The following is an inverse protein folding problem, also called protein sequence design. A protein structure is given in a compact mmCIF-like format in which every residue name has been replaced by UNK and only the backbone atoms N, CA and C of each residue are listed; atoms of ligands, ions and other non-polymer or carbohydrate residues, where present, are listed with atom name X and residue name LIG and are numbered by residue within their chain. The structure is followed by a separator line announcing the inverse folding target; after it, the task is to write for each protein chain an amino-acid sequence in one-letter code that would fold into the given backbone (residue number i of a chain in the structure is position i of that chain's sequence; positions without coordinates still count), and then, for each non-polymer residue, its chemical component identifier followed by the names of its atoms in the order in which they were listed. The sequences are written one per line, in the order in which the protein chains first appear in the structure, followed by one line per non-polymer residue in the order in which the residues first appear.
data_IF_617491724812
#
_entry.id   IF_617491724812
#
_cell.length_a   1.000
_cell.length_b   1.000
_cell.length_c   1.000
_cell.angle_alpha   90.00
_cell.angle_beta   90.00
_cell.angle_gamma   90.00
#
_symmetry.space_group_name_H-M   'P 1'
#
loop_
_entity.id
_entity.type
_entity.pdbx_description
1 polymer ?
#
# COMPACT_ATOMS: atom_id res chain seq x y z
N UNK A 1 -3.33 34.54 -30.83
CA UNK A 1 -4.14 34.10 -31.72
C UNK A 1 -4.07 32.35 -31.77
N UNK A 2 -5.61 32.00 -30.62
CA UNK A 2 -5.42 30.95 -30.24
C UNK A 2 -5.86 29.96 -31.43
N UNK A 3 -4.82 29.01 -31.76
CA UNK A 3 -5.90 27.70 -33.02
C UNK A 3 -6.81 26.89 -31.69
N UNK A 4 -8.08 26.73 -32.15
CA UNK A 4 -9.15 25.50 -31.21
C UNK A 4 -8.65 24.31 -32.12
N UNK A 5 -8.23 23.10 -32.03
CA UNK A 5 -8.67 22.11 -32.38
C UNK A 5 -9.47 21.73 -31.54
N UNK A 6 -10.54 21.28 -33.12
CA UNK A 6 -12.13 20.58 -33.10
C UNK A 6 -11.59 19.16 -32.98
N UNK A 7 -11.62 18.22 -32.08
CA UNK A 7 -11.93 16.75 -32.32
C UNK A 7 -13.59 16.42 -33.04
N UNK A 8 -13.52 15.93 -34.22
CA UNK A 8 -14.20 15.48 -34.61
C UNK A 8 -14.96 13.70 -33.83
N UNK A 9 -15.81 13.91 -33.80
CA UNK A 9 -16.66 12.45 -33.26
C UNK A 9 -16.65 11.65 -34.32
N UNK A 10 -16.62 10.99 -34.89
CA UNK A 10 -16.78 9.96 -36.01
C UNK A 10 -17.53 8.47 -35.33
N UNK A 11 -19.01 8.84 -35.30
CA UNK A 11 -19.55 7.96 -34.93
C UNK A 11 -19.74 6.84 -35.94
N UNK A 12 -19.79 5.31 -36.20
CA UNK A 12 -19.20 4.29 -36.31
C UNK A 12 -20.99 3.50 -36.46
N UNK A 13 -21.27 4.21 -37.13
CA UNK A 13 -22.86 3.10 -37.45
C UNK A 13 -22.57 1.56 -37.41
N UNK A 14 -22.56 1.14 -36.68
CA UNK A 14 -22.45 -0.97 -36.40
C UNK A 14 -23.96 -0.94 -37.09
N UNK A 15 -23.93 -1.56 -38.21
CA UNK A 15 -25.32 -2.24 -38.58
C UNK A 15 -25.60 -3.55 -37.84
N UNK A 16 -27.07 -3.04 -37.37
CA UNK A 16 -27.60 -4.60 -36.51
C UNK A 16 -28.35 -5.55 -37.72
N UNK A 17 -27.54 -6.31 -37.53
CA UNK A 17 -28.03 -8.12 -38.37
C UNK A 17 -28.61 -8.27 -37.51
N UNK A 18 -30.39 -8.21 -37.69
CA UNK A 18 -31.38 -8.85 -36.72
C UNK A 18 -31.45 -10.63 -36.89
N UNK A 19 -30.55 -10.66 -35.93
CA UNK A 19 -31.28 -12.83 -35.42
C UNK A 19 -32.33 -12.41 -34.54
N UNK A 20 -33.22 -13.44 -35.09
CA UNK A 20 -34.53 -13.56 -34.43
C UNK A 20 -33.52 -14.54 -33.06
N UNK A 21 -32.72 -13.79 -32.07
CA UNK A 21 -33.13 -14.57 -30.56
C UNK A 21 -34.47 -15.15 -30.37
N UNK A 22 -34.02 -15.98 -30.14
CA UNK A 22 -35.58 -16.88 -29.70
C UNK A 22 -35.53 -16.74 -27.93
N UNK A 23 -36.93 -15.95 -27.49
CA UNK A 23 -37.06 -15.36 -26.23
C UNK A 23 -36.64 -16.67 -25.13
N UNK A 24 -37.45 -18.08 -25.44
CA UNK A 24 -37.47 -19.00 -24.61
C UNK A 24 -36.14 -20.12 -24.34
N UNK A 25 -34.88 -19.57 -25.11
CA UNK A 25 -33.90 -20.33 -24.60
C UNK A 25 -33.25 -20.01 -23.30
N UNK A 26 -34.51 -20.46 -22.43
CA UNK A 26 -34.03 -20.59 -21.27
C UNK A 26 -32.64 -21.39 -20.35
N UNK A 27 -31.22 -20.55 -20.80
CA UNK A 27 -30.13 -21.34 -19.52
C UNK A 27 -30.51 -21.63 -18.45
N UNK A 28 -31.40 -22.36 -18.14
CA UNK A 28 -32.10 -22.97 -16.83
C UNK A 28 -31.04 -24.03 -16.46
N UNK A 29 -29.90 -24.35 -17.17
CA UNK A 29 -28.68 -25.23 -16.38
C UNK A 29 -28.22 -24.60 -15.18
N UNK A 30 -28.33 -25.06 -13.88
CA UNK A 30 -28.12 -24.78 -12.67
C UNK A 30 -26.10 -24.73 -13.23
N UNK A 31 -25.21 -23.88 -13.42
CA UNK A 31 -23.40 -24.24 -14.20
C UNK A 31 -22.84 -25.51 -12.91
N UNK A 32 -23.73 -26.02 -11.94
CA UNK A 32 -23.14 -26.35 -11.11
C UNK A 32 -23.84 -28.08 -11.56
N UNK A 33 -24.11 -28.54 -12.05
CA UNK A 33 -24.67 -30.14 -12.66
C UNK A 33 -23.38 -30.17 -13.67
N UNK A 34 -23.18 -29.12 -14.14
CA UNK A 34 -21.64 -29.94 -15.16
C UNK A 34 -20.21 -30.36 -14.91
N UNK A 35 -19.61 -30.27 -13.36
CA UNK A 35 -18.70 -30.25 -12.67
C UNK A 35 -18.17 -31.96 -12.82
N UNK A 36 -17.56 -32.40 -13.36
CA UNK A 36 -17.16 -33.77 -13.23
C UNK A 36 -16.63 -34.31 -11.94
N UNK A 37 -16.92 -35.66 -11.69
CA UNK A 37 -16.43 -36.27 -10.69
C UNK A 37 -14.60 -36.49 -10.94
N UNK A 38 -14.75 -35.36 -8.80
CA UNK A 38 -13.16 -35.70 -8.99
C UNK A 38 -12.14 -34.26 -9.75
N UNK A 39 -13.34 -33.85 -10.25
CA UNK A 39 -12.88 -32.27 -10.66
C UNK A 39 -13.04 -30.97 -10.25
N UNK A 40 -12.46 -30.35 -9.44
CA UNK A 40 -12.27 -28.89 -8.77
C UNK A 40 -12.35 -27.61 -9.61
N UNK A 41 -13.37 -27.09 -9.35
CA UNK A 41 -14.17 -25.98 -10.39
C UNK A 41 -14.56 -24.99 -9.03
N UNK A 42 -14.17 -23.52 -9.53
CA UNK A 42 -14.45 -22.01 -8.99
C UNK A 42 -15.52 -21.52 -9.83
N UNK A 43 -16.46 -20.98 -9.40
CA UNK A 43 -17.23 -19.94 -9.92
C UNK A 43 -17.67 -18.70 -9.31
N UNK A 44 -18.06 -17.66 -9.68
CA UNK A 44 -18.68 -16.61 -8.88
C UNK A 44 -19.88 -16.12 -9.52
N UNK A 45 -20.29 -15.39 -8.21
CA UNK A 45 -21.88 -14.94 -8.65
C UNK A 45 -21.79 -13.52 -9.35
N UNK A 46 -20.57 -12.77 -9.36
CA UNK A 46 -20.35 -11.69 -10.31
C UNK A 46 -19.03 -11.69 -10.77
N UNK A 47 -18.82 -10.81 -11.58
CA UNK A 47 -17.09 -10.75 -12.54
C UNK A 47 -16.89 -9.36 -11.95
N UNK A 48 -18.04 -8.68 -11.63
CA UNK A 48 -17.32 -6.91 -11.66
C UNK A 48 -17.85 -6.18 -10.16
N UNK A 49 -16.99 -5.74 -9.42
CA UNK A 49 -17.27 -5.00 -8.50
C UNK A 49 -16.81 -3.53 -8.42
N UNK A 50 -17.19 -2.85 -7.34
CA UNK A 50 -16.83 -1.60 -7.10
C UNK A 50 -15.94 -1.59 -5.98
N UNK A 51 -14.75 -0.82 -6.09
CA UNK A 51 -13.78 -0.65 -4.84
C UNK A 51 -13.82 0.09 -4.12
N UNK A 52 -15.09 -0.17 -3.21
CA UNK A 52 -15.61 0.40 -2.49
C UNK A 52 -15.32 -0.42 -0.90
N UNK A 53 -14.86 -1.40 -0.98
CA UNK A 53 -14.79 -2.53 0.26
C UNK A 53 -15.83 -3.24 1.12
N UNK A 54 -17.32 -2.74 0.28
CA UNK A 54 -18.68 -3.20 0.85
C UNK A 54 -18.85 -3.80 0.06
N UNK A 55 -18.97 -3.89 -1.33
CA UNK A 55 -19.40 -4.92 -2.73
C UNK A 55 -18.28 -6.18 -2.32
N UNK A 56 -19.59 -7.45 -2.43
CA UNK A 56 -18.57 -8.52 -2.23
C UNK A 56 -18.92 -9.30 -3.38
N UNK A 57 -17.53 -10.36 -4.01
CA UNK A 57 -18.20 -11.33 -4.91
C UNK A 57 -17.95 -12.92 -3.97
N UNK A 58 -19.28 -13.24 -4.08
CA UNK A 58 -19.31 -14.94 -3.68
C UNK A 58 -18.90 -15.73 -4.05
N UNK A 59 -17.96 -16.89 -4.48
CA UNK A 59 -17.39 -17.69 -4.72
C UNK A 59 -18.21 -19.06 -4.51
N UNK A 60 -18.52 -19.76 -5.27
CA UNK A 60 -18.97 -21.36 -5.44
C UNK A 60 -17.80 -22.37 -6.16
N UNK A 61 -17.17 -23.04 -4.88
CA UNK A 61 -16.44 -24.09 -5.43
C UNK A 61 -16.67 -25.18 -5.34
N UNK A 62 -16.86 -26.26 -6.59
CA UNK A 62 -17.90 -27.51 -6.42
C UNK A 62 -16.20 -28.56 -6.71
N UNK A 63 -16.69 -29.28 -6.09
CA UNK A 63 -15.85 -30.43 -5.90
C UNK A 63 -16.45 -31.71 -6.52
N UNK A 64 -17.04 -32.14 -7.87
CA UNK A 64 -17.85 -33.03 -8.80
C UNK A 64 -19.19 -32.33 -8.02
N UNK A 65 -20.14 -33.01 -7.87
CA UNK A 65 -21.41 -32.60 -7.49
C UNK A 65 -21.69 -31.67 -5.83
N UNK A 66 -20.31 -31.52 -5.18
CA UNK A 66 -20.24 -31.46 -4.21
C UNK A 66 -19.64 -29.68 -3.77
N UNK A 67 -20.83 -28.96 -3.16
CA UNK A 67 -20.52 -27.91 -2.63
C UNK A 67 -19.31 -27.76 -1.22
N UNK A 68 -18.42 -27.17 -1.88
CA UNK A 68 -17.16 -27.53 -0.89
C UNK A 68 -16.69 -25.71 -0.19
N UNK A 69 -17.49 -24.79 -1.10
CA UNK A 69 -17.05 -23.26 -0.51
C UNK A 69 -16.90 -23.14 0.69
N UNK A 70 -17.04 -23.87 1.73
CA UNK A 70 -17.20 -23.61 3.04
C UNK A 70 -16.39 -24.55 4.17
N UNK A 71 -15.64 -25.26 3.13
CA UNK A 71 -15.18 -26.24 4.34
C UNK A 71 -13.80 -25.88 4.16
N UNK A 72 -14.03 -26.45 5.17
CA UNK A 72 -11.86 -26.01 6.60
C UNK A 72 -11.21 -26.38 5.20
N UNK A 73 -10.66 -27.06 4.94
CA UNK A 73 -9.44 -27.39 4.44
C UNK A 73 -9.79 -27.03 2.59
N UNK A 74 -10.65 -25.93 2.10
CA UNK A 74 -10.74 -25.14 1.59
C UNK A 74 -9.19 -24.20 1.12
N UNK A 75 -8.83 -23.64 0.42
CA UNK A 75 -7.84 -22.15 0.12
C UNK A 75 -8.25 -21.98 -1.12
N UNK A 76 -8.40 -20.52 -0.87
CA UNK A 76 -9.13 -19.69 -1.90
C UNK A 76 -7.24 -18.92 -2.28
N UNK A 77 -7.35 -19.05 -3.18
CA UNK A 77 -6.16 -18.56 -3.79
C UNK A 77 -6.45 -17.23 -5.16
N UNK A 78 -5.97 -16.09 -4.55
CA UNK A 78 -5.95 -14.80 -5.51
C UNK A 78 -4.58 -14.71 -6.27
N UNK A 79 -4.40 -13.95 -7.26
CA UNK A 79 -3.53 -12.94 -8.10
C UNK A 79 -4.21 -11.82 -7.80
N UNK A 80 -3.28 -10.96 -7.78
CA UNK A 80 -3.65 -9.39 -8.14
C UNK A 80 -1.67 -8.88 -8.38
N UNK A 81 -1.34 -8.17 -9.49
CA UNK A 81 -0.44 -7.55 -9.72
C UNK A 81 0.66 -8.07 -9.68
N UNK A 82 0.95 -9.73 -10.11
CA UNK A 82 1.97 -11.05 -10.09
C UNK A 82 1.76 -11.37 -8.79
N UNK A 83 1.58 -11.40 -7.74
CA UNK A 83 1.45 -11.70 -6.11
C UNK A 83 0.20 -12.38 -5.98
N UNK A 84 0.68 -13.56 -5.53
CA UNK A 84 -0.19 -14.56 -5.39
C UNK A 84 -0.44 -14.96 -3.79
N UNK A 85 -1.84 -14.48 -3.39
CA UNK A 85 -2.03 -14.80 -1.69
C UNK A 85 -3.26 -15.83 -1.65
N UNK A 86 -3.07 -16.60 -0.59
CA UNK A 86 -3.90 -17.87 -0.20
C UNK A 86 -4.47 -17.62 0.93
N UNK A 87 -5.61 -17.18 0.91
CA UNK A 87 -6.22 -17.29 2.45
C UNK A 87 -7.75 -18.57 2.69
N UNK A 88 -7.25 -18.96 3.73
CA UNK A 88 -8.51 -19.76 4.09
C UNK A 88 -9.65 -19.51 4.87
N UNK A 89 -11.04 -20.22 4.59
CA UNK A 89 -12.07 -19.54 5.61
C UNK A 89 -13.37 -18.81 5.08
N UNK A 90 -12.93 -17.91 3.79
CA UNK A 90 -13.49 -16.95 3.00
C UNK A 90 -13.74 -17.37 1.86
N UNK A 91 -14.93 -17.80 1.32
CA UNK A 91 -15.46 -17.55 0.21
C UNK A 91 -15.68 -16.15 -0.55
N UNK A 92 -15.30 -15.51 0.03
CA UNK A 92 -15.70 -14.15 0.11
C UNK A 92 -14.78 -12.84 -0.14
N UNK A 93 -15.10 -12.01 -1.03
CA UNK A 93 -14.08 -10.98 -1.92
C UNK A 93 -14.51 -9.51 -1.86
N UNK A 94 -14.24 -8.94 -1.24
CA UNK A 94 -14.17 -7.06 -1.27
C UNK A 94 -12.82 -6.61 -1.28
N UNK A 95 -12.79 -5.57 -2.16
CA UNK A 95 -11.52 -4.74 -2.28
C UNK A 95 -12.17 -3.23 -2.04
N UNK A 96 -10.48 -2.25 -1.57
CA UNK A 96 -11.06 -1.19 -1.89
C UNK A 96 -9.83 -0.49 -2.38
N UNK A 97 -9.02 -1.73 -3.16
CA UNK A 97 -7.95 -1.53 -4.63
C UNK A 97 -8.81 -1.84 -5.56
N UNK A 98 -8.68 -0.71 -6.57
CA UNK A 98 -9.31 -1.17 -7.98
C UNK A 98 -8.24 -1.82 -9.24
N UNK A 99 -8.39 -2.84 -9.81
CA UNK A 99 -8.00 -3.84 -10.64
C UNK A 99 -8.52 -5.00 -11.10
N UNK A 100 -8.01 -5.64 -11.97
CA UNK A 100 -8.26 -6.67 -12.10
C UNK A 100 -7.70 -8.30 -11.51
N UNK A 101 -8.09 -9.03 -10.55
CA UNK A 101 -8.33 -10.02 -9.74
C UNK A 101 -8.48 -11.66 -10.10
N UNK A 102 -7.66 -11.95 -10.34
CA UNK A 102 -7.44 -13.88 -10.65
C UNK A 102 -8.09 -14.50 -9.52
N UNK A 103 -8.70 -15.50 -9.54
CA UNK A 103 -9.30 -16.07 -8.30
C UNK A 103 -9.11 -17.83 -8.94
N UNK A 104 -8.25 -19.15 -7.90
CA UNK A 104 -8.51 -20.19 -8.68
C UNK A 104 -8.77 -20.64 -6.72
N UNK A 105 -8.46 -21.67 -6.71
CA UNK A 105 -8.87 -22.75 -5.42
C UNK A 105 -8.21 -24.32 -5.33
N UNK A 106 -7.42 -24.66 -3.92
CA UNK A 106 -7.10 -25.62 -3.90
C UNK A 106 -8.21 -26.26 -2.66
N UNK A 107 -8.90 -27.46 -2.60
CA UNK A 107 -8.76 -28.65 -1.83
C UNK A 107 -8.26 -29.75 -1.27
N UNK A 108 -7.89 -30.24 -0.10
CA UNK A 108 -7.52 -31.04 0.36
C UNK A 108 -8.57 -32.18 1.04
N UNK A 109 -8.94 -33.36 0.29
CA UNK A 109 -9.55 -34.42 0.61
C UNK A 109 -8.71 -35.71 0.09
N UNK A 110 -7.93 -36.56 0.71
CA UNK A 110 -7.33 -37.63 0.59
C UNK A 110 -6.39 -37.12 -0.53
N UNK A 111 -6.28 -35.75 -0.97
CA UNK A 111 -5.09 -35.19 -1.71
C UNK A 111 -5.50 -33.89 -2.33
N UNK A 112 -4.33 -33.89 -3.24
CA UNK A 112 -4.69 -32.03 -3.05
C UNK A 112 -5.38 -32.05 -4.48
N UNK A 113 -6.02 -31.42 -4.69
CA UNK A 113 -6.56 -30.94 -5.65
C UNK A 113 -6.89 -29.58 -5.96
N UNK A 114 -6.52 -29.22 -7.08
CA UNK A 114 -6.91 -27.42 -7.81
C UNK A 114 -7.85 -27.40 -9.15
N UNK A 115 -8.57 -26.01 -8.83
CA UNK A 115 -9.42 -26.05 -9.91
C UNK A 115 -8.87 -26.11 -11.58
N UNK A 116 -9.65 -26.39 -11.80
CA UNK A 116 -9.19 -26.70 -13.65
C UNK A 116 -9.81 -25.33 -14.08
N UNK A 117 -10.40 -24.64 -13.33
CA UNK A 117 -10.28 -23.27 -14.31
C UNK A 117 -10.05 -21.98 -13.13
N UNK A 118 -9.86 -20.43 -13.35
CA UNK A 118 -10.05 -19.55 -13.25
C UNK A 118 -11.25 -18.09 -13.31
N UNK A 119 -11.30 -17.46 -12.28
CA UNK A 119 -12.73 -16.62 -12.29
C UNK A 119 -11.46 -15.46 -12.04
N UNK A 120 -11.85 -13.98 -13.45
CA UNK A 120 -10.99 -12.81 -13.11
C UNK A 120 -12.39 -12.10 -12.43
N UNK A 121 -12.32 -11.04 -11.85
CA UNK A 121 -13.04 -10.14 -10.98
C UNK A 121 -12.71 -9.41 -11.08
N UNK A 122 -13.20 -7.99 -12.43
CA UNK A 122 -12.51 -6.41 -12.35
C UNK A 122 -13.11 -5.73 -10.95
N UNK A 123 -12.31 -5.26 -10.06
CA UNK A 123 -12.45 -3.64 -9.19
C UNK A 123 -12.60 -2.54 -9.96
N UNK A 124 -13.64 -2.16 -10.35
CA UNK A 124 -13.93 -0.46 -10.67
C UNK A 124 -12.93 0.32 -9.70
N UNK A 125 -12.98 1.49 -10.05
CA UNK A 125 -12.88 2.26 -8.98
C UNK A 125 -13.66 2.77 -8.51
N UNK A 126 -13.68 3.07 -7.24
CA UNK A 126 -14.73 3.83 -6.50
C UNK A 126 -14.48 5.04 -6.10
N UNK A 127 -15.05 6.34 -6.34
CA UNK A 127 -15.39 7.48 -5.82
C UNK A 127 -16.39 7.92 -5.04
N UNK A 128 -16.44 8.33 -3.53
CA UNK A 128 -17.68 8.63 -3.10
C UNK A 128 -17.95 10.27 -3.29
N UNK A 129 -18.94 10.40 -4.60
CA UNK A 129 -19.77 11.59 -5.17
C UNK A 129 -18.49 12.90 -5.46
N UNK A 130 -18.87 13.88 -4.51
CA UNK A 130 -18.18 15.15 -4.71
C UNK A 130 -16.90 14.88 -3.73
N UNK A 131 -16.14 13.91 -3.54
CA UNK A 131 -15.07 13.81 -2.64
C UNK A 131 -13.80 14.27 -3.52
N UNK A 132 -13.14 15.50 -3.02
CA UNK A 132 -12.09 16.00 -3.63
C UNK A 132 -10.53 15.05 -3.51
N UNK A 133 -10.08 14.57 -4.53
CA UNK A 133 -9.26 13.49 -4.41
C UNK A 133 -8.30 14.21 -3.58
N UNK A 134 -7.24 13.45 -3.03
CA UNK A 134 -6.58 13.67 -1.81
C UNK A 134 -5.16 13.67 -2.84
N UNK A 135 -4.19 14.55 -2.41
CA UNK A 135 -2.03 14.84 -2.96
C UNK A 135 -1.78 13.65 -2.61
N UNK A 136 -1.22 12.62 -3.46
CA UNK A 136 -0.19 11.75 -3.43
C UNK A 136 0.65 12.39 -2.90
N UNK A 137 0.95 11.99 -1.68
CA UNK A 137 2.69 11.68 -1.38
C UNK A 137 2.83 10.34 -0.95
N UNK A 138 4.38 10.17 -1.05
CA UNK A 138 4.82 8.80 -1.09
C UNK A 138 5.97 8.71 -0.01
N UNK A 139 5.86 7.85 0.88
CA UNK A 139 6.99 7.16 2.17
C UNK A 139 7.76 6.16 1.49
N UNK A 140 9.40 6.91 1.55
CA UNK A 140 10.47 6.36 1.20
C UNK A 140 10.92 5.72 2.29
N UNK A 141 11.20 4.50 2.54
CA UNK A 141 12.01 3.76 3.75
C UNK A 141 13.41 3.33 3.42
N UNK A 142 14.36 3.95 3.66
CA UNK A 142 15.42 4.01 3.16
C UNK A 142 16.46 3.35 4.47
N UNK A 143 17.24 2.47 4.24
CA UNK A 143 18.33 1.84 5.03
C UNK A 143 19.82 1.70 4.75
N UNK A 144 20.47 2.73 5.50
CA UNK A 144 22.30 3.15 5.02
C UNK A 144 22.64 2.77 6.23
N UNK A 145 23.61 3.13 6.72
CA UNK A 145 24.92 2.86 7.54
C UNK A 145 25.99 3.78 7.24
N UNK A 146 26.81 4.29 8.14
CA UNK A 146 27.63 5.02 8.30
C UNK A 146 28.86 4.41 7.66
N UNK A 147 29.17 2.83 8.00
CA UNK A 147 30.15 2.22 7.13
C UNK A 147 29.86 1.57 6.03
N UNK A 148 28.78 2.04 5.47
CA UNK A 148 28.48 1.97 3.78
C UNK A 148 28.87 2.76 2.92
N UNK A 149 30.12 1.97 1.80
CA UNK A 149 30.55 2.88 0.84
C UNK A 149 29.96 3.76 -0.40
N UNK A 150 28.67 3.15 -0.62
CA UNK A 150 28.07 3.39 -1.80
C UNK A 150 26.42 4.11 -1.49
N UNK A 151 26.31 4.04 0.18
CA UNK A 151 25.17 4.63 0.30
C UNK A 151 25.12 6.20 0.11
N UNK A 152 26.31 7.39 0.33
CA UNK A 152 26.25 8.44 0.23
C UNK A 152 25.65 8.28 -1.40
N UNK A 153 25.58 7.61 -2.49
CA UNK A 153 25.68 7.62 -3.59
C UNK A 153 24.20 7.80 -3.51
N UNK A 154 23.54 6.82 -3.07
CA UNK A 154 21.79 6.56 -2.95
C UNK A 154 20.76 7.82 -2.40
N UNK A 155 21.49 8.46 -1.37
CA UNK A 155 21.60 9.41 -0.74
C UNK A 155 20.94 10.71 -1.53
N UNK A 156 22.31 10.97 -2.54
CA UNK A 156 22.04 12.04 -3.58
C UNK A 156 21.01 11.83 -4.36
N UNK A 157 21.10 10.75 -5.26
CA UNK A 157 20.27 10.25 -5.90
C UNK A 157 18.69 10.49 -4.69
N UNK A 158 18.49 10.31 -3.62
CA UNK A 158 17.23 10.51 -3.09
C UNK A 158 16.75 12.01 -2.84
N UNK A 159 18.12 12.79 -2.63
CA UNK A 159 18.12 13.97 -2.43
C UNK A 159 17.13 15.12 -3.38
N UNK A 160 18.26 14.46 -4.76
CA UNK A 160 17.98 15.34 -6.00
C UNK A 160 16.27 15.09 -6.59
N UNK A 161 15.59 13.55 -6.04
CA UNK A 161 14.53 12.82 -6.34
C UNK A 161 13.16 14.59 -5.47
N UNK A 162 13.55 14.28 -3.95
CA UNK A 162 12.64 15.29 -3.09
C UNK A 162 13.03 16.73 -4.05
N UNK A 163 13.87 17.26 -4.47
CA UNK A 163 14.28 18.90 -4.74
C UNK A 163 13.49 18.47 -6.05
N UNK A 164 13.02 17.68 -6.96
CA UNK A 164 12.42 17.41 -7.84
C UNK A 164 11.29 17.30 -8.11
N UNK A 165 10.85 17.06 -6.94
CA UNK A 165 9.00 16.87 -6.25
C UNK A 165 9.39 17.33 -5.09
N UNK A 166 9.35 18.43 -4.38
CA UNK A 166 9.05 19.37 -3.24
C UNK A 166 7.38 19.49 -2.29
N UNK A 167 8.07 18.49 -1.53
CA UNK A 167 6.60 18.06 -0.46
C UNK A 167 5.64 16.94 -0.99
N UNK A 168 6.08 16.25 -2.06
CA UNK A 168 5.49 14.77 -2.40
C UNK A 168 6.29 13.37 -2.23
N UNK A 169 7.69 13.96 -1.37
CA UNK A 169 8.55 12.82 -1.12
C UNK A 169 8.77 12.68 0.65
N UNK A 170 8.09 12.21 1.47
CA UNK A 170 8.86 12.25 2.62
C UNK A 170 9.77 10.74 2.91
N UNK A 171 10.80 10.83 3.58
CA UNK A 171 11.46 9.87 3.92
C UNK A 171 12.10 9.43 5.09
N UNK A 172 12.26 8.35 5.46
CA UNK A 172 12.90 7.73 6.74
C UNK A 172 14.17 6.60 6.77
N UNK A 173 14.81 6.88 7.02
CA UNK A 173 16.49 6.98 6.78
C UNK A 173 16.82 5.82 7.98
N UNK A 174 16.53 4.63 7.69
CA UNK A 174 16.62 3.68 8.89
C UNK A 174 18.19 3.46 9.01
N UNK A 175 19.09 3.72 9.95
CA UNK A 175 20.49 3.08 10.27
C UNK A 175 21.11 1.81 10.67
N UNK A 176 22.18 0.94 10.23
CA UNK A 176 22.36 -0.18 10.90
C UNK A 176 23.59 -0.37 10.92
N UNK A 177 24.25 -0.92 12.12
CA UNK A 177 25.76 -1.56 11.85
C UNK A 177 25.92 -2.15 10.70
N UNK A 178 27.10 -2.32 10.44
CA UNK A 178 27.72 -2.88 9.03
C UNK A 178 29.16 -3.38 9.37
N UNK A 179 29.34 -4.67 9.40
CA UNK A 179 30.70 -5.61 9.46
C UNK A 179 31.31 -5.31 11.27
N UNK A 180 32.37 -4.15 11.29
CA UNK A 180 32.53 -4.16 12.64
C UNK A 180 32.11 -2.17 13.29
N UNK A 181 31.51 -1.69 11.40
CA UNK A 181 31.84 -0.83 12.09
C UNK A 181 30.15 -0.06 12.91
N UNK A 182 30.04 0.51 14.37
CA UNK A 182 29.46 0.56 15.28
C UNK A 182 28.72 2.01 14.55
N UNK A 183 27.47 2.13 13.86
CA UNK A 183 26.69 3.50 13.68
C UNK A 183 26.02 4.10 14.43
N UNK A 184 26.14 5.15 14.95
CA UNK A 184 26.29 6.14 15.94
C UNK A 184 24.37 6.33 16.11
N UNK A 185 23.90 6.12 14.74
CA UNK A 185 22.04 6.44 14.39
C UNK A 185 21.39 5.20 14.66
N UNK A 186 21.72 4.43 14.56
CA UNK A 186 21.10 2.85 14.73
C UNK A 186 19.72 2.90 15.95
N UNK A 187 18.42 2.54 15.91
CA UNK A 187 17.78 2.41 16.65
C UNK A 187 17.24 1.02 16.76
N UNK A 188 16.61 0.31 17.82
CA UNK A 188 15.81 -1.04 18.06
C UNK A 188 15.19 -1.28 16.80
N UNK A 189 14.58 -0.47 16.17
CA UNK A 189 13.31 -0.59 15.44
C UNK A 189 13.79 -1.08 14.13
N UNK A 190 15.07 -0.89 13.95
CA UNK A 190 15.93 -0.69 12.33
C UNK A 190 15.46 -2.58 11.70
N UNK A 191 15.48 -3.42 12.91
CA UNK A 191 15.68 -4.62 12.61
C UNK A 191 13.96 -4.87 12.12
N UNK A 192 13.27 -4.30 13.22
CA UNK A 192 11.80 -4.87 12.78
C UNK A 192 11.59 -4.31 11.56
N UNK A 193 11.53 -2.96 11.10
CA UNK A 193 11.62 -3.01 9.88
C UNK A 193 12.14 -3.44 8.66
N UNK A 194 13.42 -3.51 8.78
CA UNK A 194 13.87 -4.65 8.07
C UNK A 194 13.42 -6.17 7.81
N UNK A 195 12.53 -6.92 8.76
CA UNK A 195 12.17 -7.94 9.03
C UNK A 195 10.66 -7.90 8.25
N UNK A 196 9.62 -7.36 8.52
CA UNK A 196 8.75 -6.46 7.83
C UNK A 196 8.77 -6.58 6.20
N UNK A 197 9.83 -5.47 5.83
CA UNK A 197 10.08 -6.00 4.77
C UNK A 197 10.75 -6.55 3.93
N UNK A 198 10.74 -8.23 4.14
CA UNK A 198 11.31 -9.49 4.00
C UNK A 198 12.50 -10.08 4.06
N UNK A 199 13.16 -9.00 5.36
CA UNK A 199 14.64 -9.80 5.39
C UNK A 199 15.80 -9.73 4.58
N UNK A 200 15.83 -8.46 3.77
CA UNK A 200 16.83 -8.26 2.98
C UNK A 200 18.11 -8.15 3.50
N UNK A 201 19.00 -8.45 3.00
CA UNK A 201 20.56 -8.12 3.36
C UNK A 201 21.30 -7.35 2.04
N UNK A 202 22.24 -6.41 3.23
CA UNK A 202 23.38 -5.67 2.02
C UNK A 202 22.52 -3.90 2.29
N UNK A 203 23.02 -2.84 1.96
CA UNK A 203 22.78 -1.42 1.83
C UNK A 203 23.78 -0.93 0.65
N UNK A 204 22.94 0.09 0.30
CA UNK A 204 21.86 0.95 0.39
C UNK A 204 20.55 0.18 -0.02
N UNK A 205 19.36 0.01 0.68
CA UNK A 205 18.18 -0.39 -0.20
C UNK A 205 16.58 1.06 0.12
N UNK A 206 15.81 0.98 0.11
CA UNK A 206 14.83 1.91 -0.51
C UNK A 206 13.82 1.32 -0.49
N UNK A 207 12.77 1.10 0.07
CA UNK A 207 11.25 0.81 -0.58
C UNK A 207 10.10 2.10 -0.43
N UNK A 208 9.46 1.96 -1.30
CA UNK A 208 8.29 3.03 -1.84
C UNK A 208 6.88 2.57 -1.28
N UNK A 209 6.53 3.32 -0.01
CA UNK A 209 5.63 2.86 0.59
C UNK A 209 4.81 1.44 1.46
N UNK A 210 6.28 1.28 1.65
CA UNK A 210 6.04 -0.32 2.63
C UNK A 210 6.01 -1.26 1.38
N UNK A 211 6.35 -1.42 0.23
CA UNK A 211 5.94 -2.52 -0.74
C UNK A 211 6.84 -3.54 -0.51
N UNK A 212 6.81 -4.80 -0.24
CA UNK A 212 8.08 -5.52 -0.04
C UNK A 212 8.08 -5.94 -1.62
N UNK A 213 9.61 -6.27 -2.13
CA UNK A 213 9.89 -6.21 -3.43
C UNK A 213 10.59 -5.74 -3.78
N UNK A 214 10.17 -3.99 -4.21
CA UNK A 214 11.02 -2.87 -4.51
C UNK A 214 11.72 -2.49 -4.03
N UNK A 215 12.92 -3.18 -3.53
CA UNK A 215 14.32 -2.76 -3.26
C UNK A 215 15.37 -2.33 -4.13
N UNK A 216 15.67 -1.17 -4.34
CA UNK A 216 16.36 -0.21 -4.98
C UNK A 216 17.48 -0.07 -4.45
N UNK A 217 18.66 -0.54 -5.42
CA UNK A 217 20.27 0.07 -5.11
C UNK A 217 20.46 0.53 -6.44
N UNK A 218 20.76 2.12 -6.19
CA UNK A 218 21.28 2.82 -7.16
C UNK A 218 21.02 4.12 -6.86
N UNK A 219 21.67 5.21 -7.38
CA UNK A 219 21.75 6.98 -7.08
C UNK A 219 20.42 6.90 -8.36
N UNK A 220 19.54 6.40 -8.96
CA UNK A 220 18.51 7.43 -9.64
C UNK A 220 17.40 6.57 -9.07
N UNK A 221 16.29 7.00 -8.76
CA UNK A 221 15.48 6.84 -8.10
C UNK A 221 13.65 6.93 -8.89
N UNK A 222 13.95 7.39 -9.49
CA UNK A 222 13.05 8.27 -10.96
C UNK A 222 11.89 7.23 -11.60
N UNK A 223 12.84 6.34 -12.24
CA UNK A 223 12.01 5.77 -12.84
C UNK A 223 10.97 5.04 -11.55
N UNK A 224 11.70 4.09 -10.84
CA UNK A 224 11.16 3.27 -9.55
C UNK A 224 9.80 4.21 -8.90
N UNK A 225 10.10 5.66 -8.61
CA UNK A 225 9.33 6.58 -7.97
C UNK A 225 7.91 7.28 -8.71
N UNK A 226 8.04 7.00 -10.56
CA UNK A 226 7.18 7.26 -11.36
C UNK A 226 6.50 6.06 -11.27
N UNK A 227 6.93 4.20 -11.04
CA UNK A 227 6.00 3.32 -11.36
C UNK A 227 5.12 3.05 -10.20
N UNK A 228 5.63 3.98 -8.80
CA UNK A 228 4.95 3.79 -7.27
C UNK A 228 3.49 4.65 -7.62
N UNK A 229 3.91 6.18 -7.84
CA UNK A 229 2.78 6.94 -8.34
C UNK A 229 1.58 6.60 -9.68
N UNK A 230 2.41 5.94 -10.08
CA UNK A 230 1.26 5.03 -11.44
C UNK A 230 0.39 4.34 -11.00
N UNK A 231 0.75 3.21 -9.67
CA UNK A 231 0.32 2.08 -9.26
C UNK A 231 -1.10 2.23 -8.59
N UNK A 232 -0.85 3.49 -8.15
CA UNK A 232 -2.44 3.38 -7.07
C UNK A 232 -2.70 5.39 -6.72
N UNK A 233 -3.77 5.19 -6.88
CA UNK A 233 -4.63 6.75 -6.53
C UNK A 233 -4.38 6.75 -4.58
N UNK A 234 -4.18 7.88 -4.17
CA UNK A 234 -4.40 8.03 -2.64
C UNK A 234 -6.13 7.89 -2.42
N UNK A 235 -6.60 7.05 -1.24
CA UNK A 235 -7.94 6.82 -1.05
C UNK A 235 -7.88 7.45 0.05
N UNK A 236 -7.05 7.90 0.99
CA UNK A 236 -7.50 8.65 2.31
C UNK A 236 -6.31 10.14 2.32
N UNK A 237 -6.79 11.20 3.19
CA UNK A 237 -5.70 12.33 3.52
C UNK A 237 -5.20 12.12 4.85
N UNK A 238 -3.99 12.51 5.36
CA UNK A 238 -3.21 12.88 5.95
C UNK A 238 -3.24 14.14 6.78
N UNK A 239 -3.67 14.28 8.18
CA UNK A 239 -3.02 15.88 8.73
C UNK A 239 -2.01 14.88 10.21
N UNK A 240 -1.23 16.22 10.17
CA UNK A 240 -0.28 15.95 11.66
C UNK A 240 -0.62 17.65 12.20
N UNK A 241 -0.11 17.82 13.30
CA UNK A 241 0.12 18.22 14.00
C UNK A 241 1.21 18.23 15.66
N UNK A 242 2.11 19.37 16.05
CA UNK A 242 2.74 18.98 17.02
C UNK A 242 2.29 20.26 18.44
N UNK A 243 2.35 19.89 18.90
CA UNK A 243 2.23 20.86 20.37
C UNK A 243 3.27 20.53 21.23
N UNK A 244 4.35 20.72 21.82
CA UNK A 244 4.97 20.58 22.66
C UNK A 244 5.44 19.44 22.57
N UNK A 245 5.16 18.08 23.22
CA UNK A 245 5.75 17.12 23.47
C UNK A 245 4.12 15.90 22.79
N UNK A 246 3.30 16.52 22.05
CA UNK A 246 2.37 16.32 21.23
C UNK A 246 2.02 15.98 20.14
N UNK A 247 1.89 14.89 19.61
CA UNK A 247 1.21 14.74 17.83
C UNK A 247 0.34 14.46 18.08
N UNK A 248 -0.56 14.85 17.27
CA UNK A 248 -1.99 14.49 17.04
C UNK A 248 -2.19 14.88 15.39
N UNK A 249 -2.65 13.11 15.05
CA UNK A 249 -3.49 13.41 13.54
C UNK A 249 -4.61 13.28 13.90
N UNK A 250 -4.79 12.79 12.20
CA UNK A 250 -5.62 12.67 11.95
C UNK A 250 -5.79 12.17 10.51
N UNK A 251 -6.79 10.93 10.16
CA UNK A 251 -7.21 9.99 9.13
C UNK A 251 -8.32 10.01 8.74
N UNK A 252 -8.50 10.58 7.24
CA UNK A 252 -9.88 10.77 6.75
C UNK A 252 -9.52 9.86 5.26
N UNK A 253 -10.99 9.49 4.82
CA UNK A 253 -11.16 8.48 3.69
C UNK A 253 -12.13 8.75 2.73
N UNK A 254 -11.83 8.64 1.22
CA UNK A 254 -13.02 8.88 0.70
C UNK A 254 -13.63 7.30 0.33
N UNK A 255 -13.20 5.68 0.56
CA UNK A 255 -13.32 5.29 0.28
C UNK A 255 -13.86 4.46 1.83
N UNK A 256 -14.52 3.43 2.11
CA UNK A 256 -14.59 2.17 3.40
C UNK A 256 -13.04 1.58 3.14
N UNK A 257 -12.34 1.72 4.41
CA UNK A 257 -10.99 1.04 4.52
C UNK A 257 -10.61 0.99 5.88
N UNK A 258 -9.65 0.02 6.27
CA UNK A 258 -9.15 -0.18 7.53
C UNK A 258 -7.81 0.35 7.38
N UNK A 259 -7.11 1.32 8.76
CA UNK A 259 -6.42 1.88 8.45
C UNK A 259 -5.49 1.74 9.44
N UNK A 260 -4.29 1.68 9.65
CA UNK A 260 -3.55 1.96 10.68
C UNK A 260 -2.44 3.12 10.39
N UNK A 261 -1.64 3.49 11.45
CA UNK A 261 -0.94 4.70 11.39
C UNK A 261 0.76 4.58 11.78
N UNK A 262 1.49 5.20 10.85
CA UNK A 262 2.90 4.91 11.40
C UNK A 262 3.57 6.18 11.64
N UNK A 263 4.03 6.43 13.10
CA UNK A 263 4.59 8.03 13.56
C UNK A 263 5.99 7.51 13.37
N UNK A 264 6.65 8.30 12.34
CA UNK A 264 8.20 8.33 12.83
C UNK A 264 8.85 9.90 13.13
N UNK A 265 9.69 10.00 13.87
CA UNK A 265 10.15 11.58 14.55
C UNK A 265 11.79 10.71 13.17
N UNK A 266 12.10 12.18 12.51
CA UNK A 266 13.30 11.98 12.10
C UNK A 266 14.45 13.68 12.28
N UNK A 267 15.59 13.35 11.96
CA UNK A 267 16.52 14.68 12.61
C UNK A 267 17.37 14.49 10.85
N UNK A 268 17.22 16.03 11.02
CA UNK A 268 18.42 16.43 9.75
C UNK A 268 19.09 17.03 9.96
N UNK A 269 20.70 17.43 8.69
CA UNK A 269 21.92 17.81 9.85
C UNK A 269 22.91 17.16 10.47
N UNK A 270 22.42 16.16 11.02
CA UNK A 270 23.23 15.49 11.99
C UNK A 270 24.91 15.28 11.43
N UNK A 271 25.66 15.66 11.74
CA UNK A 271 27.02 15.90 11.33
C UNK A 271 27.61 14.51 12.06
N UNK A 272 28.30 13.45 11.21
CA UNK A 272 28.90 12.04 11.59
C UNK A 272 29.71 11.44 10.65
N UNK A 273 30.79 11.07 10.87
CA UNK A 273 31.54 10.40 10.13
C UNK A 273 30.97 9.13 9.26
N UNK A 274 31.51 9.30 7.53
CA UNK A 274 30.72 8.49 6.80
C UNK A 274 31.96 7.51 5.78
N UNK A 275 32.30 6.60 6.12
CA UNK A 275 33.22 6.04 4.98
C UNK A 275 34.42 6.72 5.21
N UNK A 276 34.84 7.80 6.13
CA UNK A 276 36.59 8.21 6.59
C UNK A 276 35.97 9.77 6.17
N UNK A 277 34.82 10.32 5.29
CA UNK A 277 34.31 11.53 5.47
C UNK A 277 34.07 12.12 6.70
N UNK A 278 34.48 12.70 8.03
CA UNK A 278 34.00 12.75 9.63
C UNK A 278 33.26 14.21 9.49
N UNK A 279 32.90 14.72 8.35
CA UNK A 279 32.07 16.01 8.75
C UNK A 279 30.77 15.95 7.25
N UNK A 280 30.33 14.18 7.16
CA UNK A 280 29.58 14.19 6.29
C UNK A 280 27.79 14.79 7.01
N UNK A 281 27.38 14.79 6.20
CA UNK A 281 25.60 15.35 6.72
C UNK A 281 24.83 14.21 6.36
N UNK A 282 24.06 13.66 7.56
CA UNK A 282 22.88 12.71 7.57
C UNK A 282 21.42 13.42 7.53
N UNK A 283 20.62 13.15 6.67
CA UNK A 283 19.33 13.63 6.62
C UNK A 283 18.27 13.01 6.80
N UNK A 284 17.14 13.26 6.71
CA UNK A 284 15.94 12.06 7.41
C UNK A 284 16.33 11.03 8.06
N UNK A 285 17.23 10.97 9.34
CA UNK A 285 17.61 10.03 10.13
C UNK A 285 16.62 9.48 11.61
N UNK A 286 15.89 8.82 11.31
CA UNK A 286 15.17 8.25 12.04
C UNK A 286 15.61 8.03 13.87
N UNK A 287 15.12 8.89 14.56
CA UNK A 287 15.18 8.60 15.82
C UNK A 287 14.73 8.26 16.64
N UNK A 288 13.12 8.29 16.82
CA UNK A 288 12.12 7.64 17.29
C UNK A 288 11.34 6.79 15.94
N UNK A 289 10.64 5.18 16.37
CA UNK A 289 9.25 5.12 15.86
C UNK A 289 8.20 5.55 17.03
N UNK A 290 7.12 5.83 16.64
CA UNK A 290 6.01 5.90 18.23
C UNK A 290 4.92 4.86 17.93
N UNK A 291 5.07 4.39 17.12
CA UNK A 291 3.74 2.96 17.18
C UNK A 291 4.38 1.35 16.62
N UNK A 292 4.09 0.67 16.65
CA UNK A 292 4.27 -0.85 15.94
C UNK A 292 4.94 -0.68 14.36
N UNK A 293 5.78 -1.52 14.28
CA UNK A 293 7.02 -1.43 12.73
C UNK A 293 5.19 -2.00 12.06
N UNK A 294 4.15 -2.24 12.04
CA UNK A 294 3.42 -2.63 11.15
C UNK A 294 1.99 -1.27 11.69
N UNK A 295 1.95 -0.47 12.26
CA UNK A 295 1.04 0.22 12.68
C UNK A 295 0.42 -0.46 13.38
N UNK A 296 -0.03 1.28 13.98
CA UNK A 296 -1.07 1.25 15.29
C UNK A 296 -2.42 1.45 14.80
N UNK A 297 -3.49 0.74 15.41
CA UNK A 297 -4.89 0.78 14.68
C UNK A 297 -5.33 2.09 15.25
N UNK A 298 -6.22 2.25 14.28
CA UNK A 298 -7.37 3.67 14.26
C UNK A 298 -8.58 2.89 13.61
N UNK A 299 -9.37 3.71 14.64
CA UNK A 299 -10.62 3.65 14.70
C UNK A 299 -10.97 1.95 14.85
N UNK A 300 -10.07 1.40 15.89
CA UNK A 300 -10.45 0.18 16.25
C UNK A 300 -10.53 -1.11 15.54
N UNK A 301 -9.49 -0.86 14.11
CA UNK A 301 -9.27 -1.52 13.70
C UNK A 301 -10.61 -1.86 12.52
N UNK A 302 -11.81 -0.68 12.80
CA UNK A 302 -12.97 -1.00 12.03
C UNK A 302 -12.31 -0.01 10.76
N UNK A 303 -13.57 -0.23 9.62
CA UNK A 303 -13.31 0.69 8.76
C UNK A 303 -13.86 2.05 8.81
N UNK A 304 -13.05 3.26 8.32
CA UNK A 304 -13.38 4.19 8.14
C UNK A 304 -14.76 4.63 7.75
N UNK A 305 -16.10 4.94 7.92
CA UNK A 305 -16.76 5.77 7.76
C UNK A 305 -15.87 6.79 6.44
N UNK A 306 -16.67 7.13 4.69
CA UNK A 306 -16.34 7.95 4.02
C UNK A 306 -16.42 9.40 4.75
N UNK A 307 -15.38 10.59 4.48
CA UNK A 307 -15.37 11.99 5.10
C UNK A 307 -15.89 12.21 7.11
N UNK A 308 -15.56 10.50 7.41
CA UNK A 308 -15.33 10.72 9.19
C UNK A 308 -14.37 10.63 9.06
N UNK A 309 -13.41 11.56 9.88
CA UNK A 309 -12.01 11.68 10.63
C UNK A 309 -11.94 10.57 11.73
N UNK A 310 -10.76 9.88 11.54
CA UNK A 310 -10.75 8.85 12.80
C UNK A 310 -9.09 10.14 13.67
N UNK A 311 -9.04 10.22 14.91
CA UNK A 311 -7.75 10.79 15.26
C UNK A 311 -7.04 9.59 15.92
N UNK A 312 -5.89 10.29 16.10
CA UNK A 312 -5.03 9.94 17.30
C UNK A 312 -4.26 10.73 18.13
N UNK A 313 -3.13 10.69 18.99
CA UNK A 313 -2.10 11.52 19.76
C UNK A 313 -1.22 10.30 20.15
N UNK A 314 0.11 10.63 19.85
CA UNK A 314 1.09 10.37 19.85
C UNK A 314 1.97 11.42 21.42
N UNK A 315 2.74 10.64 22.16
CA UNK A 315 3.82 11.58 23.15
C UNK A 315 5.26 11.11 22.49
N UNK A 316 5.65 12.37 22.28
CA UNK A 316 7.50 12.47 22.01
C UNK A 316 7.86 12.63 22.79
N UNK A 317 8.99 11.69 23.42
CA UNK A 317 9.69 11.93 24.22
C UNK A 317 11.13 12.57 23.73
N UNK A 318 11.83 14.02 23.92
CA UNK A 318 12.89 13.99 23.04
C UNK A 318 13.99 14.21 23.27
N UNK A 319 15.15 13.26 23.23
CA UNK A 319 16.09 13.06 23.64
C UNK A 319 17.19 14.69 23.95
N UNK A 320 17.63 14.67 24.92
CA UNK A 320 18.67 16.35 24.92
C UNK A 320 19.49 15.85 23.88
N UNK A 321 19.75 14.89 23.50
CA UNK A 321 21.07 14.71 22.49
C UNK A 321 20.40 14.94 20.85
N UNK A 322 19.27 15.62 20.70
CA UNK A 322 18.65 15.70 19.26
C UNK A 322 18.32 17.08 19.24
N UNK A 323 18.58 17.47 18.19
CA UNK A 323 18.54 19.32 17.92
C UNK A 323 17.34 19.04 17.27
N UNK A 324 16.30 19.84 18.18
CA UNK A 324 15.02 20.45 18.48
C UNK A 324 14.23 20.76 16.62
N UNK A 325 15.30 21.65 16.30
CA UNK A 325 15.49 22.34 15.48
C UNK A 325 15.23 21.88 13.83
N UNK A 326 15.95 21.14 13.94
CA UNK A 326 15.87 20.28 13.24
C UNK A 326 15.34 18.59 12.71
N UNK A 327 14.19 18.19 13.99
CA UNK A 327 13.49 17.50 14.06
C UNK A 327 12.07 17.50 12.87
N UNK A 328 11.66 16.62 12.47
CA UNK A 328 10.37 16.45 11.32
C UNK A 328 9.54 15.32 12.09
N UNK A 329 7.82 15.42 12.29
CA UNK A 329 7.10 14.23 12.46
C UNK A 329 6.61 13.82 10.87
N UNK A 330 6.63 12.28 10.37
CA UNK A 330 6.12 12.08 9.09
C UNK A 330 5.09 11.07 10.12
N UNK A 331 4.01 10.98 9.68
CA UNK A 331 2.50 10.00 9.71
C UNK A 331 2.27 9.37 8.90
N UNK A 332 2.54 8.70 8.27
CA UNK A 332 1.77 7.67 7.41
C UNK A 332 0.63 6.95 7.35
N UNK A 333 -0.42 6.89 6.94
CA UNK A 333 -1.24 6.15 6.94
C UNK A 333 -1.56 4.90 5.98
N UNK A 334 -1.81 3.25 6.62
CA UNK A 334 -1.41 2.40 5.82
C UNK A 334 -2.62 1.73 5.95
N UNK A 335 -3.09 0.50 4.98
CA UNK A 335 -4.01 0.24 4.05
C UNK A 335 -3.52 -1.50 4.25
N UNK A 336 -4.56 -2.34 4.46
CA UNK A 336 -4.37 -3.54 4.47
C UNK A 336 -4.98 -3.90 2.57
N UNK A 337 -4.04 -4.63 1.73
CA UNK A 337 -4.89 -5.02 0.59
C UNK A 337 -5.17 -6.83 0.91
N UNK A 338 -5.25 -7.57 2.25
CA UNK A 338 -4.96 -8.76 2.05
C UNK A 338 -5.72 -8.96 3.64
N UNK A 339 -6.76 -8.50 4.27
CA UNK A 339 -7.44 -8.24 5.16
C UNK A 339 -6.53 -8.61 6.31
N UNK A 340 -5.73 -7.53 6.42
CA UNK A 340 -4.90 -7.37 7.59
C UNK A 340 -3.60 -7.91 7.91
N UNK A 341 -2.88 -8.75 7.00
CA UNK A 341 -1.50 -9.57 7.15
C UNK A 341 -0.47 -8.41 6.37
N UNK A 342 -0.86 -7.90 5.28
CA UNK A 342 0.18 -6.33 5.13
C UNK A 342 -0.28 -5.42 4.76
N UNK A 343 0.41 -4.63 5.29
CA UNK A 343 0.47 -2.80 5.29
C UNK A 343 0.70 -2.00 4.51
N UNK A 344 0.34 -1.19 3.75
CA UNK A 344 1.32 -0.15 2.90
C UNK A 344 0.87 1.03 2.81
N UNK A 345 1.39 1.66 2.94
CA UNK A 345 1.29 3.01 2.74
C UNK A 345 0.31 3.90 1.58
N UNK A 346 -0.65 4.30 2.20
CA UNK A 346 -1.54 5.10 1.61
C UNK A 346 -1.24 6.65 0.87
N UNK A 347 -1.24 7.28 2.22
CA UNK A 347 -0.76 8.45 2.04
C UNK A 347 0.14 9.20 3.56
N UNK A 348 0.61 9.85 3.14
CA UNK A 348 1.92 10.67 3.72
C UNK A 348 2.07 11.90 4.40
N UNK A 349 2.11 12.72 5.78
CA UNK A 349 1.71 13.79 5.92
C UNK A 349 3.29 14.42 6.66
N UNK A 350 3.79 15.30 7.04
CA UNK A 350 5.20 15.68 7.77
C UNK A 350 4.88 17.22 8.00
N UNK A 351 5.39 17.38 9.48
CA UNK A 351 5.54 18.70 9.88
C UNK A 351 6.62 18.71 11.03
N UNK A 352 7.38 20.02 10.86
CA UNK A 352 8.17 20.15 11.75
C UNK A 352 7.33 20.41 13.05
N UNK A 353 8.32 20.65 14.48
CA UNK A 353 8.09 20.18 15.81
C UNK A 353 7.23 21.85 16.00
N UNK A 354 6.06 22.10 16.22
CA UNK A 354 5.44 23.33 16.97
C UNK A 354 4.79 23.65 15.18
N UNK A 355 4.89 23.05 14.37
CA UNK A 355 3.90 23.21 12.92
C UNK A 355 2.59 22.76 13.22
N UNK A 356 2.15 22.33 11.73
CA UNK A 356 0.96 21.34 11.33
C UNK A 356 0.54 21.63 10.03
N UNK A 357 0.70 20.31 9.58
CA UNK A 357 -0.23 19.94 7.94
C UNK A 357 -1.40 20.15 8.62
N UNK A 358 -2.62 20.42 7.56
CA UNK A 358 -3.80 19.98 7.09
C UNK A 358 -4.11 18.88 6.16
N UNK A 359 -5.07 18.19 5.66
CA UNK A 359 -5.50 17.44 4.52
C UNK A 359 -5.26 18.26 3.17
N UNK A 360 -4.23 17.25 2.59
CA UNK A 360 -4.27 18.12 1.09
C UNK A 360 -4.93 17.42 0.18
N UNK A 361 -5.63 17.96 -0.66
CA UNK A 361 -5.90 18.16 -1.75
C UNK A 361 -5.27 17.75 -3.84
N UNK A 362 -5.31 16.95 -4.46
CA UNK A 362 -5.06 17.58 -5.70
C UNK A 362 -5.66 18.78 -6.39
N UNK A 363 -5.09 19.25 -7.11
CA UNK A 363 -5.12 20.51 -7.53
C UNK A 363 -6.10 20.48 -8.78
#
# INVERSE_FOLDING_TARGET
MFKRIAYALTVLAVAACSGTVDPDAGASGNPMEEVPEGVLRIFADKTEISADGNEEVTFTVMFGKEDVSTAQTLVLIRKYDGEEKRSKASNKFSTVTAGTYEFTAEYYYGGRFYTDNSVKVEAKPYFFGDAKAYRQRVLGVYFTSTGCTSCPSATRGIKTLQSAHPGDISVVAFHSHMGVVSDPMVIAETGLFNAVLGGFEGLPRLFWNMRQGTHLIGPDFTESYNEEIAAYEPHCGVSVSTDQNRINLGITSNVPAIYRYLVFVVEDGIVADQTGDPDYVHDNVVRAVLTSEKGDKINDNLPLTVGVEAKATETLEISPAWNKDNLRVIVAATTSTDGGYTFVVNNVAECRLGESVDYQYAE
#
